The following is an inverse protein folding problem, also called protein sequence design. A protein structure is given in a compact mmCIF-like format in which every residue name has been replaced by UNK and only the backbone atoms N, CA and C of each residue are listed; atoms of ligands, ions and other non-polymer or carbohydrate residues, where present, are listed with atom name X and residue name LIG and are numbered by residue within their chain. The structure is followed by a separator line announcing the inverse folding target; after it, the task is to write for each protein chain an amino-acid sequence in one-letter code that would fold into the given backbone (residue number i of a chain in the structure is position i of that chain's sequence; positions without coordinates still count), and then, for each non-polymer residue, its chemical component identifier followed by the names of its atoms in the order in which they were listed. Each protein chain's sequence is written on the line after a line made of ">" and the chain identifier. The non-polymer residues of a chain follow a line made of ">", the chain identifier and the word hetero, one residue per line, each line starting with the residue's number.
data_IF_319839523919
#
_entry.id   IF_319839523919
#
_cell.length_a   1.000
_cell.length_b   1.000
_cell.length_c   1.000
_cell.angle_alpha   90.00
_cell.angle_beta   90.00
_cell.angle_gamma   90.00
#
_symmetry.space_group_name_H-M   'P 1'
#
loop_
_entity.id
_entity.type
_entity.pdbx_description
1 polymer ?
#
# COMPACT_ATOMS: atom_id res chain seq x y z
N UNK A 1 19.88 -18.57 -0.89
CA UNK A 1 19.90 -17.21 -1.27
C UNK A 1 19.19 -17.19 -2.36
N UNK A 2 17.65 -16.83 -2.44
CA UNK A 2 16.63 -16.61 -3.88
C UNK A 2 17.55 -14.91 -3.76
N UNK A 3 17.65 -14.48 -5.37
CA UNK A 3 17.96 -13.34 -5.68
C UNK A 3 16.61 -12.98 -6.22
N UNK A 4 15.92 -11.90 -6.03
CA UNK A 4 14.76 -11.44 -6.78
C UNK A 4 15.69 -10.29 -7.82
N UNK A 5 15.58 -10.89 -8.90
CA UNK A 5 15.77 -10.11 -10.09
C UNK A 5 14.34 -10.13 -11.21
N UNK A 6 13.32 -9.20 -11.33
CA UNK A 6 12.09 -9.54 -11.80
C UNK A 6 10.75 -8.23 -11.87
N UNK A 7 11.63 -7.39 -10.45
CA UNK A 7 10.24 -6.25 -10.21
C UNK A 7 10.85 -5.30 -11.41
N UNK A 8 10.09 -4.80 -12.21
CA UNK A 8 10.39 -3.39 -13.15
C UNK A 8 9.38 -2.14 -12.25
N UNK A 9 9.73 -1.35 -13.28
CA UNK A 9 8.62 -0.13 -13.04
C UNK A 9 7.20 -0.31 -13.04
N UNK A 10 6.03 -0.08 -11.94
CA UNK A 10 4.58 0.02 -12.52
C UNK A 10 4.10 0.55 -13.24
N UNK A 11 4.46 0.41 -14.57
CA UNK A 11 3.70 1.09 -15.68
C UNK A 11 2.05 1.74 -15.32
N UNK A 12 1.75 3.16 -15.62
CA UNK A 12 0.66 2.97 -15.85
C UNK A 12 0.35 3.89 -14.26
N UNK A 13 1.49 3.35 -13.32
CA UNK A 13 0.06 3.67 -11.68
C UNK A 13 1.42 5.14 -11.64
N UNK A 14 0.79 6.05 -10.36
CA UNK A 14 0.89 6.83 -10.04
C UNK A 14 1.57 6.79 -8.12
N UNK A 15 2.67 6.73 -7.93
CA UNK A 15 2.96 6.37 -6.40
C UNK A 15 2.73 7.95 -5.80
N UNK A 16 2.21 7.47 -4.73
CA UNK A 16 1.99 8.55 -3.70
C UNK A 16 3.03 9.09 -3.16
N UNK A 17 3.31 10.19 -2.62
CA UNK A 17 4.66 10.98 -2.35
C UNK A 17 5.44 9.90 -1.34
N UNK A 18 6.61 10.11 -1.20
CA UNK A 18 7.36 9.79 -0.56
C UNK A 18 7.68 8.09 -0.68
N UNK A 19 7.03 7.61 -1.65
CA UNK A 19 6.56 6.05 -2.31
C UNK A 19 7.06 5.81 -3.42
N UNK A 20 7.55 4.71 -3.65
CA UNK A 20 7.79 4.03 -5.13
C UNK A 20 7.43 2.52 -5.47
N UNK A 21 6.41 2.27 -6.41
CA UNK A 21 6.17 1.05 -7.01
C UNK A 21 6.82 0.29 -7.63
N UNK A 22 7.02 -1.01 -7.12
CA UNK A 22 7.89 -1.85 -8.55
C UNK A 22 6.33 -3.55 -8.48
N UNK A 23 6.54 -3.40 -9.68
CA UNK A 23 5.30 -4.67 -9.88
C UNK A 23 6.18 -5.89 -10.60
N UNK A 24 5.66 -7.04 -10.11
CA UNK A 24 6.13 -8.57 -10.68
C UNK A 24 4.64 -9.44 -10.56
N UNK A 25 4.81 -9.13 -11.52
CA UNK A 25 3.19 -10.10 -12.06
C UNK A 25 1.72 -9.62 -11.43
N UNK A 26 1.08 -10.46 -10.73
CA UNK A 26 0.20 -9.72 -10.01
C UNK A 26 0.41 -9.12 -8.58
N UNK A 27 1.82 -8.92 -8.62
CA UNK A 27 2.03 -8.22 -7.16
C UNK A 27 2.58 -7.20 -7.16
N UNK A 28 1.75 -6.12 -6.44
CA UNK A 28 2.80 -4.80 -6.77
C UNK A 28 3.35 -4.41 -5.03
N UNK A 29 4.64 -4.00 -5.45
CA UNK A 29 5.13 -3.74 -4.19
C UNK A 29 5.38 -1.86 -3.81
N UNK A 30 5.01 -1.71 -2.85
CA UNK A 30 4.67 0.03 -2.08
C UNK A 30 5.77 -0.09 -1.56
N UNK A 31 7.02 0.32 -2.06
CA UNK A 31 8.05 1.19 -0.54
C UNK A 31 7.77 2.38 0.22
N UNK A 32 8.04 2.60 1.07
CA UNK A 32 7.82 3.95 2.03
C UNK A 32 8.71 3.88 2.18
N UNK A 33 8.94 5.53 1.98
CA UNK A 33 10.73 6.08 2.05
C UNK A 33 10.35 6.90 2.97
N UNK A 34 9.05 7.71 3.21
CA UNK A 34 8.97 8.69 4.15
C UNK A 34 8.03 7.72 5.53
N UNK A 35 7.88 8.51 6.29
CA UNK A 35 7.08 8.19 7.62
C UNK A 35 5.54 7.85 7.62
N UNK A 36 5.28 6.65 7.66
CA UNK A 36 3.87 6.17 7.38
C UNK A 36 2.42 7.51 7.97
N UNK A 37 2.07 8.49 7.70
CA UNK A 37 1.18 8.84 7.83
C UNK A 37 -0.05 7.23 7.91
N UNK A 38 -0.84 7.38 9.29
CA UNK A 38 -1.91 5.83 9.60
C UNK A 38 -2.57 5.63 8.57
N UNK A 39 -2.37 6.35 7.20
CA UNK A 39 -3.18 6.07 5.86
C UNK A 39 -1.95 6.64 5.04
N UNK A 40 -2.61 5.57 3.75
CA UNK A 40 -1.91 6.01 2.61
C UNK A 40 -2.95 5.84 1.37
N UNK A 41 -2.79 6.98 0.36
CA UNK A 41 -3.86 6.82 -0.81
C UNK A 41 -3.32 6.39 -1.83
N UNK A 42 -3.92 4.57 -2.19
CA UNK A 42 -3.22 4.34 -3.43
C UNK A 42 -4.57 4.44 -4.67
N UNK A 43 -4.08 5.99 -5.45
CA UNK A 43 -4.86 6.16 -6.86
C UNK A 43 -5.36 4.63 -7.64
N UNK A 44 -6.57 4.46 -8.06
CA UNK A 44 -6.45 3.69 -8.90
C UNK A 44 -6.56 2.69 -8.51
N UNK A 45 -6.27 1.87 -7.63
CA UNK A 45 -6.16 0.90 -6.60
C UNK A 45 -7.59 -0.02 -5.95
N UNK A 46 -8.35 0.72 -6.09
CA UNK A 46 -9.82 0.42 -4.96
C UNK A 46 -10.30 -0.33 -5.91
N UNK A 47 -10.85 -2.19 -5.49
CA UNK A 47 -11.11 -3.01 -5.64
C UNK A 47 -10.25 -4.17 -6.72
N UNK A 48 -9.02 -3.32 -6.98
CA UNK A 48 -7.79 -4.10 -7.91
C UNK A 48 -7.01 -4.69 -6.65
N UNK A 49 -7.29 -4.81 -5.45
CA UNK A 49 -6.25 -5.40 -4.50
C UNK A 49 -7.14 -6.60 -3.64
N UNK A 50 -6.91 -7.74 -3.75
CA UNK A 50 -7.66 -8.95 -2.92
C UNK A 50 -6.80 -8.81 -1.27
N UNK A 51 -5.63 -8.37 -1.51
CA UNK A 51 -4.73 -8.77 -0.11
C UNK A 51 -3.37 -7.71 0.20
N UNK A 52 -3.11 -7.68 1.58
CA UNK A 52 -2.04 -6.62 1.52
C UNK A 52 -1.57 -7.22 2.80
N UNK A 53 0.22 -6.91 2.40
CA UNK A 53 1.18 -7.46 3.72
C UNK A 53 1.92 -6.91 3.63
N UNK A 54 2.80 -6.60 4.95
CA UNK A 54 4.23 -6.15 4.93
C UNK A 54 5.57 -7.85 4.60
N UNK A 55 6.75 -7.05 3.51
CA UNK A 55 6.92 -8.24 3.04
C UNK A 55 8.10 -8.39 4.31
N UNK A 56 8.54 -7.76 5.11
CA UNK A 56 9.54 -8.08 5.94
C UNK A 56 9.05 -9.25 7.16
N UNK A 57 7.97 -9.24 7.69
CA UNK A 57 7.00 -9.85 8.79
C UNK A 57 5.47 -10.54 8.06
N UNK A 58 5.22 -10.50 7.02
CA UNK A 58 4.42 -10.71 6.85
C UNK A 58 2.78 -10.50 7.63
N UNK A 59 3.20 -9.62 8.25
CA UNK A 59 2.02 -8.72 8.84
C UNK A 59 0.72 -8.46 8.30
N UNK A 60 0.10 -8.52 8.08
CA UNK A 60 -1.45 -8.23 7.15
C UNK A 60 -1.65 -6.85 7.59
N UNK A 61 -2.15 -6.21 6.29
CA UNK A 61 -2.09 -4.78 6.14
C UNK A 61 -3.76 -4.26 5.81
N UNK A 62 -4.48 -3.55 6.95
CA UNK A 62 -5.21 -3.51 6.71
C UNK A 62 -5.82 -3.05 5.35
N UNK A 63 -6.51 -3.48 4.21
CA UNK A 63 -7.58 -2.65 3.13
C UNK A 63 -8.73 -2.71 3.30
N UNK A 64 -9.52 -1.57 3.00
CA UNK A 64 -10.66 -1.48 3.35
C UNK A 64 -11.29 -0.03 3.81
N UNK A 65 -12.65 0.03 3.17
CA UNK A 65 -13.26 1.40 3.64
C UNK A 65 -13.02 1.34 5.17
N UNK A 66 -12.69 2.42 6.29
CA UNK A 66 -13.00 2.78 7.28
C UNK A 66 -14.35 2.27 7.86
N UNK A 67 -14.44 2.07 9.19
CA UNK A 67 -16.23 1.72 9.67
C UNK A 67 -16.77 3.54 9.71
N UNK A 68 -17.25 3.42 9.34
CA UNK A 68 -18.69 4.81 8.56
C UNK A 68 -18.96 5.88 10.05
N UNK A 69 -17.87 5.24 11.58
CA UNK A 69 -18.29 5.97 12.59
C UNK A 69 -17.02 6.28 13.28
N UNK A 70 -16.02 6.18 12.60
CA UNK A 70 -14.26 6.75 13.16
C UNK A 70 -14.70 8.32 12.87
N UNK A 71 -14.61 9.58 13.80
CA UNK A 71 -14.75 10.35 14.18
C UNK A 71 -13.38 11.27 13.41
N UNK A 72 -12.82 10.52 13.21
CA UNK A 72 -11.06 11.63 12.80
C UNK A 72 -11.39 11.25 11.28
N UNK A 73 -12.31 11.63 10.32
CA UNK A 73 -11.61 11.16 8.95
C UNK A 73 -12.46 12.38 7.86
N UNK A 74 -11.91 12.72 7.29
CA UNK A 74 -12.28 14.01 6.35
C UNK A 74 -12.29 13.18 4.91
N UNK A 75 -13.14 12.02 5.13
CA UNK A 75 -13.38 10.77 3.73
C UNK A 75 -13.37 11.50 2.53
N UNK A 76 -14.58 12.79 3.09
CA UNK A 76 -15.16 13.54 2.08
C UNK A 76 -14.34 13.91 0.84
N UNK A 77 -13.12 13.94 0.57
CA UNK A 77 -12.10 14.90 -0.12
C UNK A 77 -10.99 13.41 -0.74
N UNK A 78 -11.34 12.08 -0.26
CA UNK A 78 -10.88 10.82 -1.02
C UNK A 78 -11.87 10.35 -2.31
N UNK A 79 -11.10 10.44 -3.36
CA UNK A 79 -11.52 10.17 -4.33
C UNK A 79 -12.08 8.61 -4.38
N UNK A 80 -13.24 7.81 -5.04
CA UNK A 80 -13.82 6.79 -4.75
C UNK A 80 -13.17 5.65 -5.19
N UNK A 81 -12.01 6.25 -6.30
CA UNK A 81 -10.93 5.04 -6.79
C UNK A 81 -9.50 4.88 -6.18
N UNK A 82 -9.83 5.62 -5.15
CA UNK A 82 -8.59 5.67 -4.29
C UNK A 82 -8.05 3.99 -2.93
N UNK A 83 -7.72 3.25 -2.90
CA UNK A 83 -7.47 2.17 -1.85
C UNK A 83 -6.94 3.22 -0.74
N UNK A 84 -7.28 3.32 0.40
CA UNK A 84 -6.23 3.21 1.43
C UNK A 84 -6.16 2.16 2.99
N UNK A 85 -5.04 1.65 2.24
CA UNK A 85 -4.44 0.95 3.21
C UNK A 85 -4.11 1.67 4.85
N UNK A 86 -4.30 1.12 5.81
CA UNK A 86 -4.16 1.46 6.98
C UNK A 86 -2.64 1.12 7.70
N UNK A 87 -1.52 1.97 7.71
CA UNK A 87 -0.34 1.52 8.45
C UNK A 87 -0.76 1.58 9.97
N UNK A 88 0.65 0.60 10.58
CA UNK A 88 1.29 0.99 11.78
C UNK A 88 2.04 2.49 12.05
N UNK A 89 1.58 3.00 12.27
CA UNK A 89 2.08 4.38 13.18
C UNK A 89 3.21 4.47 13.76
N UNK A 90 3.11 2.97 14.72
CA UNK A 90 4.41 2.80 16.04
C UNK A 90 5.50 2.50 14.83
N UNK A 91 6.73 2.50 15.13
CA UNK A 91 7.91 2.42 14.26
C UNK A 91 8.14 1.00 13.38
N UNK A 92 8.28 0.59 12.69
CA UNK A 92 8.46 -0.41 11.88
C UNK A 92 10.09 -0.94 12.22
N UNK A 93 10.36 -1.93 12.42
CA UNK A 93 11.69 -2.30 12.67
C UNK A 93 12.54 -2.47 11.26
N UNK A 94 12.54 -1.84 10.27
CA UNK A 94 13.02 -1.97 9.03
C UNK A 94 13.14 -0.21 8.77
N UNK A 95 14.29 0.06 7.73
CA UNK A 95 14.88 1.14 7.18
C UNK A 95 13.97 1.77 6.18
N UNK A 96 13.22 0.62 5.55
CA UNK A 96 12.67 1.15 4.50
C UNK A 96 11.43 -0.01 4.44
N UNK A 97 10.48 0.10 4.72
CA UNK A 97 9.40 -0.78 4.71
C UNK A 97 8.70 -1.10 3.37
N UNK A 98 8.07 -1.93 3.02
CA UNK A 98 7.99 -2.79 1.91
C UNK A 98 6.37 -3.35 2.29
N UNK A 99 5.44 -2.72 1.72
CA UNK A 99 3.92 -3.82 1.59
C UNK A 99 3.62 -4.07 -0.32
N UNK A 100 3.13 -5.76 0.64
CA UNK A 100 2.87 -6.14 -1.12
C UNK A 100 1.87 -5.65 -0.90
N UNK A 101 1.05 -5.78 -1.88
CA UNK A 101 -0.70 -5.71 -2.60
C UNK A 101 -0.93 -7.06 -3.69
N UNK A 102 -1.81 -7.72 -3.43
CA UNK A 102 -2.23 -8.87 -4.40
C UNK A 102 -2.73 -8.75 -5.04
N UNK A 103 -3.29 -8.03 -6.50
CA UNK A 103 -3.55 -7.65 -7.45
C UNK A 103 -4.91 -8.86 -8.13
N UNK A 104 -6.08 -8.50 -7.85
CA UNK A 104 -7.17 -9.08 -8.83
C UNK A 104 -6.98 -8.80 -10.10
N UNK A 105 -7.14 -10.12 -10.90
CA UNK A 105 -6.76 -9.78 -12.29
C UNK A 105 -7.60 -8.65 -13.16
#
# INVERSE_FOLDING_TARGET
>A
MRRHHGAGPAEGLVSPQDCRYTRRGDRLSLHLFGRPLRHVHLRGLRGRVAYAQFLHDASEVRIGEPPADDPGHDYLRVPSDHLTPELPVQGLDVSVPVVELFLTH
#
